data_IF_753183233627
#
_entry.id   IF_753183233627
#
_cell.length_a   1.000
_cell.length_b   1.000
_cell.length_c   1.000
_cell.angle_alpha   90.00
_cell.angle_beta   90.00
_cell.angle_gamma   90.00
#
_symmetry.space_group_name_H-M   'P 1'
#
loop_
_entity.id
_entity.type
_entity.pdbx_description
1 polymer ?
#
# COMPACT_ATOMS: atom_id res chain seq x y z
N UNK A 1 -22.53 17.99 -6.47
CA UNK A 1 -21.05 17.16 -6.41
C UNK A 1 -20.14 18.60 -6.11
N UNK A 2 -19.06 18.37 -4.71
CA UNK A 2 -18.45 19.20 -4.53
C UNK A 2 -17.35 18.95 -5.03
N UNK A 3 -16.27 19.88 -5.51
CA UNK A 3 -15.24 19.75 -6.41
C UNK A 3 -14.26 20.15 -5.19
N UNK A 4 -13.30 19.11 -4.52
CA UNK A 4 -12.67 18.92 -3.46
C UNK A 4 -11.53 19.66 -3.94
N UNK A 5 -11.21 20.74 -4.06
CA UNK A 5 -9.72 21.40 -4.19
C UNK A 5 -8.89 21.33 -3.32
N UNK A 6 -7.72 20.17 -3.46
CA UNK A 6 -6.65 20.30 -2.42
C UNK A 6 -5.88 21.36 -2.55
N UNK A 7 -5.82 21.66 -1.29
CA UNK A 7 -5.19 22.65 -1.44
C UNK A 7 -3.27 22.18 -1.64
N UNK A 8 -2.45 23.12 -2.20
CA UNK A 8 -1.27 22.57 -2.26
C UNK A 8 -0.26 22.00 -1.32
N UNK A 9 -0.69 22.42 -0.24
CA UNK A 9 0.05 21.98 1.29
C UNK A 9 -0.53 20.44 1.29
N UNK A 10 -1.62 20.12 1.27
CA UNK A 10 -2.75 19.00 1.11
C UNK A 10 -1.51 17.72 0.19
N UNK A 11 -1.89 18.34 -1.31
CA UNK A 11 -0.65 17.76 -2.08
C UNK A 11 0.75 17.70 -1.63
N UNK A 12 1.29 18.44 -1.49
CA UNK A 12 2.83 18.28 -0.93
C UNK A 12 2.89 16.93 -0.25
N UNK A 13 2.03 17.23 0.71
CA UNK A 13 2.26 15.86 2.37
C UNK A 13 1.32 14.58 1.53
N UNK A 14 0.62 14.73 0.72
CA UNK A 14 0.40 13.20 -0.42
C UNK A 14 1.34 12.71 -0.56
N UNK A 15 1.91 13.97 -1.51
CA UNK A 15 3.12 13.08 -2.17
C UNK A 15 4.04 13.17 -1.32
N UNK A 16 4.91 13.38 -0.37
CA UNK A 16 5.71 12.80 0.54
C UNK A 16 4.88 11.28 0.97
N UNK A 17 4.00 11.12 1.64
CA UNK A 17 3.72 9.93 2.03
C UNK A 17 3.55 9.17 1.09
N UNK A 18 3.30 9.35 -0.23
CA UNK A 18 3.26 8.19 -1.30
C UNK A 18 5.24 7.99 -1.39
N UNK A 19 5.57 8.55 -1.43
CA UNK A 19 7.25 8.78 -1.63
C UNK A 19 7.94 7.65 -0.61
N UNK A 20 7.44 8.46 0.44
CA UNK A 20 7.83 7.36 1.82
C UNK A 20 7.27 6.07 1.79
N UNK A 21 6.18 5.46 1.07
CA UNK A 21 5.49 4.44 0.76
C UNK A 21 6.36 3.74 0.09
N UNK A 22 6.09 4.17 -1.41
CA UNK A 22 7.40 3.98 -2.23
C UNK A 22 8.71 2.95 -1.87
N UNK A 23 9.26 3.95 -0.91
CA UNK A 23 10.63 3.15 -0.45
C UNK A 23 10.83 2.39 0.56
N UNK A 24 9.92 2.18 1.05
CA UNK A 24 9.43 1.54 2.24
C UNK A 24 9.49 0.25 1.64
N UNK A 25 8.41 0.10 0.55
CA UNK A 25 7.98 -1.25 -0.42
C UNK A 25 9.37 -1.40 -1.36
N UNK A 26 10.07 -0.69 -1.46
CA UNK A 26 11.93 -1.29 -2.46
C UNK A 26 12.46 -1.52 -1.23
N UNK A 27 12.46 -1.26 -0.48
CA UNK A 27 13.53 -1.55 1.16
C UNK A 27 13.10 -3.42 1.41
N UNK A 28 11.18 -3.20 1.52
CA UNK A 28 11.05 -4.77 1.46
C UNK A 28 11.20 -5.60 0.40
N UNK A 29 11.01 -5.36 -0.25
CA UNK A 29 11.62 -6.24 -1.55
C UNK A 29 12.95 -6.38 -2.31
N UNK A 30 13.98 -5.32 -1.54
CA UNK A 30 15.38 -5.73 -1.45
C UNK A 30 15.84 -6.57 0.09
N UNK A 31 15.18 -6.92 0.80
CA UNK A 31 15.31 -7.53 2.26
C UNK A 31 15.64 -9.04 2.48
N UNK A 32 15.58 -9.49 0.79
CA UNK A 32 15.92 -11.43 0.65
C UNK A 32 15.07 -11.56 -0.18
N UNK A 33 15.19 -13.34 0.13
CA UNK A 33 14.33 -13.90 -0.42
C UNK A 33 12.66 -13.97 -0.15
N UNK A 34 12.55 -13.50 0.72
CA UNK A 34 10.99 -13.46 1.20
C UNK A 34 10.64 -11.95 1.39
N UNK A 35 11.03 -11.16 0.76
CA UNK A 35 10.79 -9.93 0.24
C UNK A 35 9.68 -9.76 -0.24
N UNK A 36 9.17 -10.49 -0.95
CA UNK A 36 7.37 -10.37 -2.05
C UNK A 36 6.39 -10.94 -0.79
N UNK A 37 6.93 -11.99 -0.38
CA UNK A 37 5.67 -12.13 0.73
C UNK A 37 5.63 -11.38 1.85
N UNK A 38 6.65 -10.92 2.66
CA UNK A 38 6.39 -9.64 3.66
C UNK A 38 5.95 -8.54 3.04
N UNK A 39 6.40 -7.99 1.70
CA UNK A 39 5.05 -6.87 1.30
C UNK A 39 3.55 -7.34 0.95
N UNK A 40 3.58 -8.30 0.41
CA UNK A 40 2.47 -8.97 0.44
C UNK A 40 1.11 -9.02 1.74
N UNK A 41 2.05 -9.64 2.76
CA UNK A 41 1.58 -9.80 3.72
C UNK A 41 1.20 -8.57 4.61
N UNK A 42 1.94 -7.45 4.62
CA UNK A 42 2.44 -6.00 4.94
C UNK A 42 1.09 -5.28 4.51
N UNK A 43 1.08 -5.27 3.18
CA UNK A 43 -0.40 -4.40 2.69
C UNK A 43 -2.04 -5.53 2.94
N UNK A 44 -1.42 -6.67 3.18
CA UNK A 44 -2.89 -7.37 3.54
C UNK A 44 -3.24 -7.11 5.07
N UNK A 45 -2.34 -6.70 5.83
CA UNK A 45 -2.73 -6.10 7.09
C UNK A 45 -2.97 -4.64 7.35
N UNK A 46 -2.26 -3.53 6.34
CA UNK A 46 -3.01 -2.55 6.49
C UNK A 46 -4.16 -2.56 5.65
N UNK A 47 -4.71 -3.24 4.53
CA UNK A 47 -6.17 -3.45 3.87
C UNK A 47 -7.14 -4.19 5.57
N UNK A 48 -7.03 -4.99 5.71
CA UNK A 48 -7.73 -5.37 7.43
C UNK A 48 -7.83 -4.48 8.41
N UNK A 49 -6.74 -3.35 8.80
CA UNK A 49 -6.95 -2.18 9.76
C UNK A 49 -7.61 -1.06 9.01
N UNK A 50 -7.53 -0.89 8.01
CA UNK A 50 -8.60 -0.06 7.22
C UNK A 50 -10.02 -0.58 7.13
N UNK A 51 -9.79 -1.72 6.95
CA UNK A 51 -11.47 -2.44 6.91
C UNK A 51 -11.65 -3.50 7.44
N UNK A 52 -12.00 -3.66 9.24
CA UNK A 52 -12.22 -4.23 10.14
C UNK A 52 -12.97 -5.28 9.79
N UNK A 53 -14.11 -5.40 8.45
CA UNK A 53 -14.77 -6.58 8.48
C UNK A 53 -14.31 -7.58 7.17
N UNK A 54 -12.79 -6.85 6.75
CA UNK A 54 -12.46 -7.40 5.66
C UNK A 54 -11.21 -9.36 5.73
N UNK A 55 -12.05 -10.31 5.33
CA UNK A 55 -11.10 -11.37 5.97
C UNK A 55 -9.79 -11.71 5.40
N UNK A 56 -9.21 -12.09 6.04
CA UNK A 56 -7.98 -12.56 5.58
C UNK A 56 -7.36 -12.93 4.17
N UNK A 57 -8.45 -14.17 3.60
CA UNK A 57 -8.62 -14.29 2.44
C UNK A 57 -8.88 -13.33 1.47
N UNK A 58 -9.87 -12.46 1.94
CA UNK A 58 -10.11 -11.14 0.69
C UNK A 58 -8.94 -9.88 0.68
N UNK A 59 -8.17 -9.85 2.02
CA UNK A 59 -6.72 -9.03 2.49
C UNK A 59 -5.93 -9.34 1.58
N UNK A 60 -5.51 -11.18 1.96
CA UNK A 60 -3.92 -11.30 0.71
C UNK A 60 -4.84 -11.12 -1.06
N UNK A 61 -6.01 -11.57 -1.09
CA UNK A 61 -6.57 -11.53 -2.66
C UNK A 61 -6.21 -9.99 -3.03
N UNK A 62 -6.39 -8.67 -2.21
CA UNK A 62 -6.54 -7.63 -2.58
C UNK A 62 -4.77 -6.95 -2.80
N UNK A 63 -4.12 -7.18 -1.76
CA UNK A 63 -2.66 -7.37 -1.47
C UNK A 63 -1.57 -7.46 -2.93
N UNK A 64 -2.33 -9.01 -3.36
CA UNK A 64 -1.85 -9.69 -4.45
C UNK A 64 -2.31 -8.89 -5.78
N UNK A 65 -2.91 -8.23 -5.86
CA UNK A 65 -3.36 -7.70 -7.08
C UNK A 65 -2.92 -6.13 -6.82
N UNK A 66 -2.70 -5.76 -5.71
CA UNK A 66 -2.32 -4.22 -5.65
C UNK A 66 -0.66 -4.74 -6.28
N UNK A 67 0.32 -5.33 -5.74
CA UNK A 67 1.82 -5.91 -5.90
C UNK A 67 1.64 -6.28 -7.22
N UNK A 68 0.88 -6.71 -8.12
CA UNK A 68 1.14 -7.71 -9.38
C UNK A 68 0.44 -6.19 -10.11
N UNK A 69 -0.19 -4.94 -10.01
CA UNK A 69 -0.05 -3.86 -10.45
C UNK A 69 0.88 -2.84 -10.59
N UNK A 70 1.92 -2.79 -9.73
CA UNK A 70 2.19 -2.17 -9.04
C UNK A 70 4.44 -2.23 -8.97
N UNK A 71 4.40 -3.53 -9.16
CA UNK A 71 5.60 -4.23 -9.28
C UNK A 71 6.29 -5.48 -9.98
N UNK A 72 5.31 -5.83 -10.57
CA UNK A 72 5.17 -6.75 -11.41
C UNK A 72 4.75 -6.03 -13.27
#
# INVERSE_FOLDING_TARGET
MSNIVHSPSHLRKLKGQTLSRFDSEQKMLSSGPLGTERLIMNIALDFMEKHPHMSWPQAIFAAQAYFDRTHN
#
